data_IF_530925091427
#
_entry.id   IF_530925091427
#
_cell.length_a   1.000
_cell.length_b   1.000
_cell.length_c   1.000
_cell.angle_alpha   90.00
_cell.angle_beta   90.00
_cell.angle_gamma   90.00
#
_symmetry.space_group_name_H-M   'P 1'
#
loop_
_entity.id
_entity.type
_entity.pdbx_description
1 polymer ?
#
# COMPACT_ATOMS: atom_id res chain seq x y z
N UNK A 1 -16.29 12.21 -17.07
CA UNK A 1 -16.18 11.31 -15.68
C UNK A 1 -15.21 11.28 -14.77
N UNK A 2 -15.15 12.47 -14.30
CA UNK A 2 -14.33 13.19 -13.15
C UNK A 2 -15.14 14.19 -12.13
N UNK A 3 -15.32 13.48 -10.97
CA UNK A 3 -15.20 14.12 -10.22
C UNK A 3 -16.22 13.03 -8.67
N UNK A 4 -14.57 12.42 -8.67
CA UNK A 4 -15.33 11.58 -7.30
C UNK A 4 -13.95 12.19 -6.29
N UNK A 5 -14.80 12.49 -5.12
CA UNK A 5 -13.97 12.77 -3.78
C UNK A 5 -12.70 12.03 -3.17
N UNK A 6 -11.43 12.27 -3.42
CA UNK A 6 -10.97 11.22 -2.76
C UNK A 6 -11.01 10.64 -1.69
N UNK A 7 -11.70 11.46 -1.02
CA UNK A 7 -12.37 10.56 0.58
C UNK A 7 -13.58 9.66 -0.10
N UNK A 8 -14.20 9.09 -1.24
CA UNK A 8 -14.60 8.36 -1.88
C UNK A 8 -13.99 7.11 -2.52
N UNK A 9 -12.67 7.51 -3.10
CA UNK A 9 -11.86 6.13 -3.24
C UNK A 9 -11.88 4.71 -2.94
N UNK A 10 -12.70 3.79 -3.62
CA UNK A 10 -13.06 2.40 -2.89
C UNK A 10 -11.58 1.68 -3.21
N UNK A 11 -11.32 0.43 -2.39
CA UNK A 11 -10.03 0.26 -2.71
C UNK A 11 -9.73 -0.26 -4.32
N UNK A 12 -10.92 -0.59 -4.68
CA UNK A 12 -10.40 -0.82 -5.90
C UNK A 12 -9.99 -0.26 -6.86
N UNK A 13 -10.54 1.06 -6.57
CA UNK A 13 -10.15 2.36 -7.39
C UNK A 13 -8.94 2.63 -7.23
N UNK A 14 -8.42 2.69 -5.94
CA UNK A 14 -7.17 3.12 -5.41
C UNK A 14 -5.83 2.21 -6.11
N UNK A 15 -5.91 0.54 -5.53
CA UNK A 15 -5.45 -0.16 -6.64
C UNK A 15 -5.26 0.01 -7.86
N UNK A 16 -6.56 0.23 -8.80
CA UNK A 16 -5.71 0.67 -10.40
C UNK A 16 -5.09 2.05 -10.31
N UNK A 17 -5.60 2.83 -9.37
CA UNK A 17 -4.15 4.13 -9.67
C UNK A 17 -3.22 3.75 -9.52
N UNK A 18 -2.71 2.95 -8.15
CA UNK A 18 -1.29 2.77 -7.35
C UNK A 18 -0.53 1.84 -8.98
N UNK A 19 -1.67 0.93 -8.98
CA UNK A 19 -0.92 -0.20 -10.33
C UNK A 19 -0.84 1.10 -11.66
N UNK A 20 -1.55 2.12 -12.21
CA UNK A 20 -1.39 2.58 -13.22
C UNK A 20 -0.62 3.90 -12.85
N UNK A 21 0.46 4.07 -11.86
CA UNK A 21 1.45 5.33 -11.43
C UNK A 21 0.46 6.13 -11.30
N UNK A 22 -0.97 6.80 -11.18
CA UNK A 22 -1.70 7.87 -11.42
C UNK A 22 -1.84 8.86 -9.99
N UNK A 23 -1.37 9.89 -10.05
CA UNK A 23 -1.45 10.83 -9.02
C UNK A 23 -0.86 9.97 -7.47
N UNK A 24 0.32 8.89 -7.54
CA UNK A 24 0.71 8.30 -6.41
C UNK A 24 1.05 8.64 -5.09
N UNK A 25 1.68 10.18 -5.32
CA UNK A 25 1.59 10.93 -4.23
C UNK A 25 0.37 11.39 -3.35
N UNK A 26 -0.50 11.68 -3.78
CA UNK A 26 -2.21 12.10 -3.60
C UNK A 26 -2.53 10.55 -2.92
N UNK A 27 -2.51 9.29 -3.55
CA UNK A 27 -3.13 8.27 -2.95
C UNK A 27 -2.79 7.64 -1.98
N UNK A 28 -1.31 7.44 -1.81
CA UNK A 28 -0.54 6.95 -0.67
C UNK A 28 -1.45 7.02 0.60
N UNK A 29 -1.25 8.28 0.83
CA UNK A 29 -1.80 8.60 2.00
C UNK A 29 -3.35 8.45 2.59
N UNK A 30 -4.16 7.96 1.26
CA UNK A 30 -5.06 6.94 1.77
C UNK A 30 -5.41 5.53 1.79
N UNK A 31 -4.00 5.04 1.05
CA UNK A 31 -3.38 3.48 1.51
C UNK A 31 -3.21 3.17 2.73
N UNK A 32 -2.67 4.24 2.92
CA UNK A 32 -2.20 3.96 4.70
C UNK A 32 -3.49 4.20 5.54
N UNK A 33 -4.53 4.98 5.55
CA UNK A 33 -5.79 5.09 6.15
C UNK A 33 -6.09 3.73 5.93
N UNK A 34 -6.18 3.00 4.61
CA UNK A 34 -6.88 2.01 5.06
C UNK A 34 -6.05 0.78 5.54
N UNK A 35 -4.99 0.55 5.27
CA UNK A 35 -3.91 -0.96 6.15
C UNK A 35 -4.20 0.05 7.54
N UNK A 36 -4.23 1.12 7.96
CA UNK A 36 -4.51 0.80 9.68
C UNK A 36 -6.05 0.59 9.97
N UNK A 37 -6.49 0.58 8.81
CA UNK A 37 -8.08 0.16 9.79
C UNK A 37 -8.39 -1.32 9.44
N UNK A 38 -7.52 -2.19 8.45
CA UNK A 38 -7.40 -3.28 7.81
C UNK A 38 -6.32 -3.75 7.15
N UNK A 39 -5.12 -4.72 7.71
CA UNK A 39 -4.16 -4.30 6.97
C UNK A 39 -4.37 -5.96 5.45
N UNK A 40 -5.08 -6.41 5.50
CA UNK A 40 -5.85 -7.13 4.85
C UNK A 40 -6.55 -6.76 3.91
N UNK A 41 -6.66 -5.81 3.88
CA UNK A 41 -7.67 -4.68 2.92
C UNK A 41 -7.34 -5.06 1.23
N UNK A 42 -8.44 -5.29 0.42
CA UNK A 42 -8.28 -5.50 -0.95
C UNK A 42 -9.66 -5.77 -1.56
N UNK A 43 -9.48 -5.51 -2.89
CA UNK A 43 -11.31 -5.81 -3.50
C UNK A 43 -11.20 -7.21 -4.05
N UNK A 44 -10.19 -7.67 -4.34
CA UNK A 44 -10.40 -8.78 -5.09
C UNK A 44 -10.34 -10.15 -4.08
N UNK A 45 -9.18 -10.19 -3.60
CA UNK A 45 -8.29 -10.77 -2.24
C UNK A 45 -7.61 -10.43 -1.11
N UNK A 46 -7.83 -10.40 -0.15
CA UNK A 46 -7.02 -10.01 0.85
C UNK A 46 -5.38 -10.15 0.99
N UNK A 47 -4.93 -8.50 1.15
CA UNK A 47 -4.01 -7.99 1.04
C UNK A 47 -3.66 -7.76 -0.65
N UNK A 48 -4.66 -7.32 -1.05
CA UNK A 48 -4.54 -6.94 -2.12
C UNK A 48 -3.76 -5.29 -2.39
N UNK A 49 -3.95 -4.95 -1.51
CA UNK A 49 -3.75 -3.33 -1.00
C UNK A 49 -2.17 -3.42 -1.10
N UNK A 50 -1.35 -4.76 -0.37
CA UNK A 50 -0.31 -5.01 -0.08
C UNK A 50 0.22 -4.96 -1.28
N UNK A 51 0.07 -6.05 -1.88
CA UNK A 51 0.64 -6.94 -3.43
C UNK A 51 0.56 -5.25 -4.48
N UNK A 52 -0.53 -4.41 -4.62
CA UNK A 52 -0.28 -3.59 -5.34
C UNK A 52 1.12 -2.63 -4.92
N UNK A 53 0.69 -2.18 -3.46
CA UNK A 53 2.13 -1.93 -3.14
C UNK A 53 3.19 -2.04 -3.61
N UNK A 54 3.40 -3.36 -2.95
CA UNK A 54 4.81 -4.08 -3.67
C UNK A 54 5.49 -3.84 -4.62
N UNK A 55 4.29 -3.80 -5.85
CA UNK A 55 4.70 -3.35 -7.25
C UNK A 55 5.19 -2.40 -7.56
N UNK A 56 4.61 -0.96 -6.65
CA UNK A 56 5.07 -0.15 -6.89
C UNK A 56 6.77 0.74 -7.09
N UNK A 57 6.85 1.49 -7.76
CA UNK A 57 8.11 1.57 -8.29
C UNK A 57 8.80 2.35 -7.38
N UNK A 58 10.16 2.42 -6.88
CA UNK A 58 10.72 2.97 -5.24
C UNK A 58 11.15 4.60 -5.55
N UNK A 59 10.18 4.97 -6.73
CA UNK A 59 11.11 6.52 -6.99
C UNK A 59 9.65 7.55 -6.47
N UNK A 60 8.88 6.34 -5.83
CA UNK A 60 7.45 6.73 -5.15
C UNK A 60 7.67 6.87 -3.44
N UNK A 61 8.87 6.15 -2.89
CA UNK A 61 9.16 5.89 -2.06
C UNK A 61 10.05 7.13 -1.80
N UNK A 62 9.85 7.53 -0.50
CA UNK A 62 10.93 8.62 0.04
C UNK A 62 11.21 8.10 1.64
N UNK A 63 12.60 8.17 2.01
CA UNK A 63 12.93 7.41 3.48
C UNK A 63 12.29 8.37 4.66
N UNK A 64 12.13 9.71 4.35
CA UNK A 64 11.85 10.40 5.60
C UNK A 64 9.98 10.96 5.20
N UNK A 65 9.22 10.32 3.98
CA UNK A 65 8.09 10.55 3.87
C UNK A 65 7.30 9.93 5.67
N UNK A 66 6.13 10.57 5.64
CA UNK A 66 5.09 10.29 7.05
C UNK A 66 4.88 8.85 6.20
N UNK A 67 4.01 8.81 4.98
CA UNK A 67 3.71 7.34 4.61
C UNK A 67 4.86 6.07 4.53
N UNK A 68 5.22 6.91 4.07
CA UNK A 68 6.86 5.26 4.22
C UNK A 68 6.48 4.89 5.69
N UNK A 69 7.01 5.89 6.26
CA UNK A 69 7.11 5.66 7.74
C UNK A 69 5.89 4.89 8.59
N UNK A 70 4.95 5.46 7.78
CA UNK A 70 3.27 4.74 8.35
C UNK A 70 2.99 3.37 8.09
N UNK A 71 3.36 2.79 6.58
CA UNK A 71 3.47 1.53 6.21
C UNK A 71 4.42 0.97 6.76
N UNK A 72 5.71 1.49 7.32
CA UNK A 72 6.68 0.43 7.79
C UNK A 72 6.08 0.18 8.88
N UNK A 73 5.48 0.89 10.03
CA UNK A 73 4.86 0.59 11.43
C UNK A 73 3.92 0.05 11.10
N UNK A 74 2.86 -0.17 10.14
CA UNK A 74 1.80 -0.86 10.07
C UNK A 74 2.29 -2.02 9.73
N UNK A 75 3.53 -2.77 8.93
CA UNK A 75 3.73 -4.19 8.38
C UNK A 75 4.45 -5.02 9.32
N UNK A 76 5.19 -3.83 10.55
CA UNK A 76 5.73 -4.02 11.65
C UNK A 76 4.96 -4.79 13.02
N UNK A 77 4.09 -4.01 13.02
CA UNK A 77 3.19 -4.21 13.79
C UNK A 77 2.04 -5.41 13.62
N UNK A 78 1.84 -5.96 12.64
CA UNK A 78 0.95 -7.10 12.03
C UNK A 78 1.99 -8.23 11.92
N UNK A 79 1.69 -9.07 13.17
CA UNK A 79 2.43 -10.28 13.24
C UNK A 79 1.26 -11.94 13.04
N UNK A 80 0.32 -11.35 12.63
CA UNK A 80 -0.82 -12.55 12.20
C UNK A 80 -1.45 -12.35 10.81
N UNK A 81 0.20 -12.31 9.71
CA UNK A 81 -0.65 -12.14 8.27
C UNK A 81 -1.16 -13.63 7.99
N UNK A 82 -1.84 -14.11 7.19
CA UNK A 82 -2.60 -15.64 7.27
C UNK A 82 -0.86 -16.58 6.55
N UNK A 83 -1.11 -17.46 6.79
CA UNK A 83 0.30 -18.37 6.11
C UNK A 83 -0.08 -18.58 4.62
N UNK A 84 -0.03 -17.59 3.77
CA UNK A 84 -0.47 -17.28 2.47
C UNK A 84 1.44 -16.49 2.11
N UNK A 85 1.99 -17.77 1.41
CA UNK A 85 3.59 -17.45 1.27
C UNK A 85 3.56 -16.54 -0.07
N UNK A 86 2.45 -16.37 -0.75
CA UNK A 86 2.19 -15.32 -1.93
C UNK A 86 2.77 -13.54 -1.08
N UNK A 87 1.17 -13.35 -0.26
CA UNK A 87 1.16 -12.29 0.79
C UNK A 87 2.56 -12.10 1.65
N UNK A 88 2.93 -12.79 1.90
CA UNK A 88 4.32 -12.59 2.71
C UNK A 88 5.71 -12.27 1.86
N UNK A 89 5.42 -13.09 0.53
CA UNK A 89 6.42 -12.37 -0.20
C UNK A 89 6.23 -10.95 -0.39
N UNK A 90 4.83 -10.16 -0.75
CA UNK A 90 4.78 -9.26 -0.77
C UNK A 90 5.53 -8.35 -0.20
N UNK A 91 4.51 -8.31 1.18
CA UNK A 91 5.32 -7.65 2.46
C UNK A 91 7.01 -7.21 2.85
N UNK A 92 7.58 -8.49 2.24
CA UNK A 92 8.40 -8.75 2.01
C UNK A 92 9.64 -8.00 1.17
N UNK A 93 9.07 -7.74 -0.42
CA UNK A 93 9.38 -6.84 -1.05
C UNK A 93 9.17 -5.23 -0.88
N UNK A 94 7.90 -5.18 -0.13
CA UNK A 94 7.41 -3.65 0.38
C UNK A 94 8.60 -3.55 1.31
N UNK A 95 8.39 -4.21 2.03
CA UNK A 95 9.46 -3.98 3.41
C UNK A 95 10.97 -3.68 3.17
N UNK A 96 11.60 -3.90 1.80
CA UNK A 96 12.28 -3.91 1.12
C UNK A 96 13.05 -2.58 0.40
N UNK A 97 11.72 -2.63 -0.38
CA UNK A 97 11.29 -1.03 -0.75
C UNK A 97 11.54 0.15 -0.31
N UNK A 98 10.64 0.10 1.11
CA UNK A 98 10.30 0.85 2.49
C UNK A 98 12.46 1.22 2.70
N UNK A 99 12.79 0.12 3.01
CA UNK A 99 14.29 -0.15 3.36
C UNK A 99 15.24 0.53 2.21
N UNK A 100 15.34 0.55 1.39
CA UNK A 100 16.10 0.72 0.45
C UNK A 100 16.60 2.37 0.15
N UNK A 101 15.45 2.82 0.05
CA UNK A 101 15.53 4.03 0.09
C UNK A 101 16.44 4.87 1.13
N UNK A 102 18.01 4.68 0.58
CA UNK A 102 19.14 5.03 1.60
C UNK A 102 19.57 6.25 0.73
#
# INVERSE_FOLDING_TARGET
MRDTPLDTLSVEDLCRAVRQEIFVAEVLPFAVALLEQDVLTGYKYDGELIATLAGLNEKYWRKKSLVTCAIKHILSSCNDFPNDAELLRDVSILQERLGKVG
#
